data_IF_968275246156
#
_entry.id   IF_968275246156
#
_cell.length_a   1.000
_cell.length_b   1.000
_cell.length_c   1.000
_cell.angle_alpha   90.00
_cell.angle_beta   90.00
_cell.angle_gamma   90.00
#
_symmetry.space_group_name_H-M   'P 1'
#
loop_
_entity.id
_entity.type
_entity.pdbx_description
1 polymer ?
#
# COMPACT_ATOMS: atom_id res chain seq x y z
N UNK A 1 -20.84 -18.30 -9.32
CA UNK A 1 -20.01 -17.38 -8.34
C UNK A 1 -18.96 -17.03 -8.51
N UNK A 2 -18.15 -17.30 -9.65
CA UNK A 2 -18.40 -16.64 -10.89
C UNK A 2 -18.27 -15.59 -11.55
N UNK A 3 -19.86 -14.97 -11.86
CA UNK A 3 -19.72 -13.53 -12.38
C UNK A 3 -19.21 -12.50 -11.28
N UNK A 4 -18.99 -12.53 -9.87
CA UNK A 4 -18.40 -11.62 -9.32
C UNK A 4 -17.15 -11.68 -9.06
N UNK A 5 -16.62 -13.04 -9.16
CA UNK A 5 -15.15 -13.64 -9.27
C UNK A 5 -14.39 -12.93 -10.73
N UNK A 6 -15.42 -13.14 -11.71
CA UNK A 6 -14.97 -12.64 -13.22
C UNK A 6 -15.05 -11.12 -13.06
N UNK A 7 -15.08 -10.26 -12.31
CA UNK A 7 -15.28 -8.67 -12.14
C UNK A 7 -14.39 -8.63 -11.54
N UNK A 8 -13.41 -9.33 -10.46
CA UNK A 8 -12.74 -9.22 -10.07
C UNK A 8 -11.48 -9.41 -10.51
N UNK A 9 -11.47 -10.81 -11.44
CA UNK A 9 -10.42 -11.19 -12.36
C UNK A 9 -10.26 -10.32 -13.35
N UNK A 10 -11.12 -9.60 -14.20
CA UNK A 10 -10.91 -8.21 -14.71
C UNK A 10 -10.24 -7.51 -14.35
N UNK A 11 -9.99 -7.15 -12.87
CA UNK A 11 -9.13 -6.17 -12.71
C UNK A 11 -8.04 -6.44 -11.99
N UNK A 12 -7.62 -7.56 -12.22
CA UNK A 12 -6.48 -8.24 -11.53
C UNK A 12 -6.10 -8.81 -13.03
N UNK A 13 -6.02 -9.19 -14.06
CA UNK A 13 -5.98 -9.95 -14.79
C UNK A 13 -5.89 -11.43 -14.44
N UNK A 14 -6.58 -12.12 -13.35
CA UNK A 14 -6.85 -13.03 -13.04
C UNK A 14 -7.51 -14.31 -14.05
N UNK A 15 -6.67 -14.93 -14.45
CA UNK A 15 -7.47 -16.02 -15.47
C UNK A 15 -8.32 -16.42 -15.06
N UNK A 16 -9.56 -17.59 -15.80
CA UNK A 16 -10.32 -18.21 -15.37
C UNK A 16 -9.89 -19.42 -14.74
N UNK A 17 -10.76 -20.63 -13.63
CA UNK A 17 -10.61 -21.85 -13.37
C UNK A 17 -10.24 -22.90 -13.76
N UNK A 18 -9.03 -23.23 -14.34
CA UNK A 18 -8.93 -24.65 -14.41
C UNK A 18 -7.68 -25.20 -14.04
N UNK A 19 -7.25 -26.60 -14.17
CA UNK A 19 -5.90 -27.00 -13.56
C UNK A 19 -4.65 -26.20 -13.62
N UNK A 20 -4.88 -25.16 -14.20
CA UNK A 20 -4.05 -23.81 -14.29
C UNK A 20 -3.52 -23.13 -13.19
N UNK A 21 -4.70 -22.95 -11.80
CA UNK A 21 -5.03 -22.17 -10.86
C UNK A 21 -4.03 -22.31 -10.04
N UNK A 22 -3.06 -23.35 -9.73
CA UNK A 22 -2.21 -23.58 -8.49
C UNK A 22 -0.78 -23.17 -8.90
N UNK A 23 -0.44 -23.20 -10.55
CA UNK A 23 0.47 -22.50 -11.25
C UNK A 23 0.41 -20.74 -11.23
N UNK A 24 -0.92 -20.38 -11.81
CA UNK A 24 -1.28 -19.03 -11.81
C UNK A 24 -1.00 -18.32 -10.32
N UNK A 25 -1.17 -19.13 -8.75
CA UNK A 25 -1.17 -18.59 -8.06
C UNK A 25 0.82 -18.66 -7.34
N UNK A 26 0.90 -19.91 -7.84
CA UNK A 26 2.55 -19.88 -7.69
C UNK A 26 3.30 -18.50 -8.45
N UNK A 27 2.61 -18.10 -9.85
CA UNK A 27 3.30 -17.28 -10.19
C UNK A 27 2.81 -16.02 -9.69
N UNK A 28 1.72 -15.15 -9.39
CA UNK A 28 0.69 -14.00 -8.86
C UNK A 28 1.95 -13.72 -7.24
N UNK A 29 2.69 -15.42 -6.36
CA UNK A 29 2.98 -15.32 -5.77
C UNK A 29 4.59 -14.54 -5.14
N UNK A 30 5.02 -14.77 -6.53
CA UNK A 30 6.60 -14.89 -6.97
C UNK A 30 6.58 -13.64 -7.27
N UNK A 31 5.86 -12.64 -7.71
CA UNK A 31 5.74 -11.80 -8.67
C UNK A 31 5.52 -10.41 -7.70
N UNK A 32 4.74 -10.45 -6.26
CA UNK A 32 4.16 -10.04 -5.54
C UNK A 32 5.56 -10.15 -4.54
N UNK A 33 5.69 -11.06 -4.59
CA UNK A 33 7.29 -10.76 -4.12
C UNK A 33 8.41 -10.31 -4.29
N UNK A 34 8.55 -10.49 -5.41
CA UNK A 34 9.64 -9.84 -6.22
C UNK A 34 8.96 -8.41 -5.73
N UNK A 35 7.68 -7.81 -5.84
CA UNK A 35 7.60 -6.50 -5.98
C UNK A 35 7.45 -5.72 -4.67
N UNK A 36 7.95 -6.79 -3.76
CA UNK A 36 7.70 -6.74 -2.14
C UNK A 36 8.78 -6.25 -1.90
N UNK A 37 9.86 -7.35 -2.78
CA UNK A 37 11.37 -6.44 -2.14
C UNK A 37 12.15 -5.60 -2.48
N UNK A 38 11.45 -5.12 -4.18
CA UNK A 38 11.33 -3.86 -4.74
C UNK A 38 11.51 -2.60 -4.00
N UNK A 39 9.97 -2.52 -3.51
CA UNK A 39 9.44 -1.74 -2.38
C UNK A 39 10.06 -1.08 -1.38
N UNK A 40 10.56 -2.28 -0.68
CA UNK A 40 11.44 -2.69 0.59
C UNK A 40 12.96 -1.53 0.26
N UNK A 41 13.44 -2.35 -0.97
CA UNK A 41 14.66 -1.55 -0.99
C UNK A 41 14.66 0.09 -1.75
N UNK A 42 13.98 0.03 -2.01
CA UNK A 42 13.39 1.59 -2.11
C UNK A 42 12.89 3.06 -0.81
N UNK A 43 12.58 1.97 -0.38
CA UNK A 43 12.07 2.76 1.17
C UNK A 43 13.20 2.60 1.74
N UNK A 44 14.09 2.07 2.20
CA UNK A 44 15.73 1.68 2.93
C UNK A 44 15.86 2.39 2.44
N UNK A 45 16.25 2.74 0.76
CA UNK A 45 17.35 3.50 0.35
C UNK A 45 17.20 5.12 0.78
N UNK A 46 15.49 5.34 0.37
CA UNK A 46 14.91 6.92 0.79
C UNK A 46 15.11 6.79 2.11
N UNK A 47 14.96 5.93 2.92
CA UNK A 47 15.17 6.38 5.00
C UNK A 47 16.18 6.41 4.79
N UNK A 48 17.60 6.11 4.76
CA UNK A 48 18.90 6.38 4.70
C UNK A 48 19.63 7.52 3.57
N UNK A 49 19.40 7.88 3.00
CA UNK A 49 19.39 8.44 2.48
C UNK A 49 18.06 9.81 1.81
N UNK A 50 17.38 10.31 2.97
CA UNK A 50 16.79 11.38 2.84
C UNK A 50 16.81 12.44 1.35
N UNK A 51 15.74 12.41 0.82
CA UNK A 51 15.88 13.66 -0.38
C UNK A 51 16.76 14.92 0.16
N UNK A 52 17.63 15.80 -0.83
CA UNK A 52 18.22 16.59 -0.36
C UNK A 52 19.87 15.98 0.73
N UNK A 53 19.91 14.74 0.98
CA UNK A 53 20.51 14.26 1.83
C UNK A 53 20.71 14.80 3.12
N UNK A 54 21.51 14.86 3.68
CA UNK A 54 22.12 14.98 5.54
C UNK A 54 23.16 15.82 4.76
N UNK A 55 23.06 16.82 6.16
CA UNK A 55 23.68 17.85 6.10
C UNK A 55 25.40 17.25 6.70
N UNK A 56 26.54 17.31 5.84
CA UNK A 56 27.52 17.48 6.49
C UNK A 56 28.24 18.13 7.45
N UNK A 57 29.45 17.62 7.42
CA UNK A 57 30.69 18.33 8.77
C UNK A 57 30.92 19.21 8.08
N UNK A 58 31.41 20.79 8.24
CA UNK A 58 31.92 21.93 7.74
C UNK A 58 33.61 21.66 7.75
N UNK A 59 34.23 22.39 6.85
CA UNK A 59 36.38 22.45 6.58
C UNK A 59 36.66 22.19 8.31
N UNK A 60 36.01 22.47 8.81
CA UNK A 60 36.36 22.15 10.17
C UNK A 60 36.67 21.06 11.18
N UNK A 61 36.40 20.36 10.61
CA UNK A 61 35.92 18.79 11.24
C UNK A 61 35.56 18.63 12.25
N UNK A 62 34.73 19.73 12.96
CA UNK A 62 33.84 19.68 14.52
C UNK A 62 32.79 19.14 14.43
N UNK A 63 31.91 17.82 14.70
CA UNK A 63 30.84 17.48 14.61
C UNK A 63 29.84 18.48 15.92
N UNK A 64 29.94 19.97 15.61
CA UNK A 64 29.28 20.56 16.44
C UNK A 64 28.26 21.31 15.74
N UNK A 65 26.66 20.94 16.41
CA UNK A 65 25.53 22.27 15.81
C UNK A 65 26.69 23.52 15.68
N UNK A 66 26.52 23.94 14.82
CA UNK A 66 26.79 25.78 14.85
C UNK A 66 25.34 26.20 14.90
N UNK A 67 25.69 26.75 16.25
CA UNK A 67 24.72 28.13 17.20
C UNK A 67 24.75 29.18 15.90
N UNK A 68 25.23 29.27 15.00
CA UNK A 68 25.27 30.94 14.57
C UNK A 68 24.74 30.05 12.71
N UNK A 69 24.59 29.37 12.25
CA UNK A 69 23.84 28.96 11.01
C UNK A 69 22.53 28.58 11.22
N UNK A 70 21.76 29.76 10.92
CA UNK A 70 20.35 29.08 10.76
C UNK A 70 19.84 28.65 9.53
N UNK A 71 19.42 27.29 9.02
CA UNK A 71 18.62 27.08 7.52
C UNK A 71 18.04 26.79 7.62
N UNK A 72 17.02 28.00 6.99
CA UNK A 72 15.02 27.95 7.48
C UNK A 72 14.70 28.27 8.64
N UNK A 73 13.91 28.88 8.58
CA UNK A 73 12.98 29.15 9.91
C UNK A 73 13.73 29.30 10.69
N UNK A 74 14.95 29.92 11.26
CA UNK A 74 15.66 30.16 12.38
C UNK A 74 16.01 29.00 13.28
N UNK A 75 15.86 27.57 13.09
CA UNK A 75 16.65 26.45 13.22
C UNK A 75 18.11 26.62 12.88
N UNK A 76 18.86 25.86 14.03
CA UNK A 76 20.56 25.69 13.76
C UNK A 76 20.70 23.92 13.10
N UNK A 77 21.10 23.81 12.04
CA UNK A 77 21.13 22.93 10.92
C UNK A 77 22.19 21.94 11.70
N UNK A 78 22.11 20.89 12.15
CA UNK A 78 23.02 20.04 12.86
C UNK A 78 23.83 18.79 12.10
N UNK A 79 24.97 18.73 11.88
CA UNK A 79 25.74 18.17 11.14
C UNK A 79 25.14 16.35 11.27
N UNK A 80 24.49 15.68 10.27
CA UNK A 80 23.45 14.52 10.59
C UNK A 80 22.23 14.75 10.51
N UNK A 81 21.96 15.82 10.43
CA UNK A 81 20.37 16.00 10.21
C UNK A 81 20.47 15.95 8.75
N UNK A 82 18.90 15.52 8.36
CA UNK A 82 18.54 15.71 7.06
C UNK A 82 18.22 17.37 6.48
N UNK A 83 18.51 17.66 5.19
CA UNK A 83 18.49 18.86 4.58
C UNK A 83 16.91 18.83 4.81
N UNK A 84 16.50 17.88 4.71
CA UNK A 84 14.48 18.22 4.26
C UNK A 84 14.07 18.41 5.97
N UNK A 85 14.57 18.52 6.65
CA UNK A 85 14.28 18.41 8.36
C UNK A 85 14.46 19.75 8.49
N UNK A 86 15.46 20.08 8.04
CA UNK A 86 16.10 21.37 8.28
C UNK A 86 14.87 22.81 7.13
N UNK A 87 14.29 22.13 6.16
CA UNK A 87 13.91 23.10 5.03
C UNK A 87 12.51 23.14 5.83
N UNK A 88 11.49 22.06 5.75
CA UNK A 88 10.35 21.97 6.03
C UNK A 88 10.12 20.50 7.15
N UNK A 89 10.23 20.73 8.19
CA UNK A 89 9.86 20.12 8.95
C UNK A 89 8.48 18.96 9.31
N UNK A 90 7.10 19.71 8.78
CA UNK A 90 5.86 19.26 8.45
C UNK A 90 6.13 17.78 6.79
N UNK A 91 6.65 18.63 6.12
CA UNK A 91 6.78 17.83 4.98
C UNK A 91 7.52 16.57 4.96
N UNK A 92 8.94 16.86 5.84
CA UNK A 92 10.15 15.59 6.48
C UNK A 92 8.95 14.94 7.13
N UNK A 93 8.32 14.85 8.29
CA UNK A 93 7.52 14.28 9.08
C UNK A 93 6.54 13.53 7.75
N UNK A 94 5.69 13.91 7.14
CA UNK A 94 5.04 13.04 6.54
C UNK A 94 6.21 12.35 5.19
N UNK A 95 6.67 12.30 5.19
CA UNK A 95 7.48 11.66 4.04
C UNK A 95 8.26 10.35 4.49
N UNK A 96 8.73 10.73 6.06
CA UNK A 96 9.41 9.72 6.68
C UNK A 96 8.38 8.48 7.31
N UNK A 97 7.23 9.06 7.48
CA UNK A 97 6.24 8.67 8.17
C UNK A 97 5.66 7.64 7.01
N UNK A 98 5.27 7.98 5.99
CA UNK A 98 5.23 7.24 4.63
C UNK A 98 6.10 6.15 3.91
N UNK A 99 7.14 6.71 3.94
CA UNK A 99 8.41 5.75 4.11
C UNK A 99 8.60 4.15 4.47
N UNK A 100 8.53 4.67 6.28
CA UNK A 100 8.75 3.64 6.81
C UNK A 100 7.63 2.80 7.35
N UNK A 101 6.15 3.21 6.79
CA UNK A 101 4.93 2.70 6.59
C UNK A 101 4.96 1.36 5.91
N UNK A 102 5.47 2.11 4.19
CA UNK A 102 5.50 1.51 3.22
C UNK A 102 6.95 0.32 3.33
N UNK A 103 8.06 0.30 4.06
CA UNK A 103 8.85 -0.24 4.56
C UNK A 103 8.16 -1.54 4.96
N UNK A 104 7.42 -1.84 6.31
CA UNK A 104 7.12 -1.93 7.61
C UNK A 104 5.97 -2.96 6.25
N UNK A 105 5.41 -2.43 5.97
CA UNK A 105 3.80 -2.90 5.17
C UNK A 105 4.66 -4.11 4.04
N UNK A 106 5.76 -3.80 3.37
CA UNK A 106 6.77 -4.52 2.31
C UNK A 106 6.99 -5.67 3.08
N UNK A 107 7.85 -5.52 4.00
CA UNK A 107 8.30 -6.16 4.84
C UNK A 107 7.75 -7.63 5.14
N UNK A 108 6.39 -7.06 5.58
CA UNK A 108 5.50 -8.32 5.64
C UNK A 108 4.73 -8.75 5.03
N UNK A 109 4.67 -7.53 3.30
CA UNK A 109 3.94 -8.74 2.43
C UNK A 109 5.29 -9.87 2.52
N UNK A 110 6.91 -9.66 2.20
CA UNK A 110 7.73 -10.88 2.09
C UNK A 110 7.47 -11.71 2.87
N UNK A 111 7.22 -11.58 3.97
CA UNK A 111 7.19 -12.62 5.20
C UNK A 111 5.42 -13.61 5.17
N UNK A 112 4.69 -12.63 4.45
CA UNK A 112 3.84 -13.39 4.27
C UNK A 112 3.79 -14.44 2.85
N UNK A 113 4.42 -13.31 2.01
CA UNK A 113 4.74 -14.56 0.64
C UNK A 113 5.77 -15.61 1.06
N UNK A 114 6.68 -15.67 1.74
CA UNK A 114 7.36 -16.54 2.49
C UNK A 114 7.01 -17.96 3.17
N UNK A 115 5.92 -17.21 4.20
CA UNK A 115 5.37 -18.25 5.06
C UNK A 115 4.12 -19.21 4.08
N UNK A 116 3.84 -19.42 2.99
CA UNK A 116 3.26 -19.99 2.47
C UNK A 116 1.88 -20.41 2.84
N UNK A 117 1.51 -19.40 3.40
CA UNK A 117 -0.45 -19.36 3.83
C UNK A 117 -0.97 -19.48 2.76
N UNK A 118 -2.29 -20.68 2.73
CA UNK A 118 -2.44 -21.29 1.69
C UNK A 118 -3.32 -20.13 0.69
N UNK A 119 -2.88 -19.93 -0.16
CA UNK A 119 -3.78 -18.96 -0.94
C UNK A 119 -4.63 -19.58 -1.81
N UNK A 120 -5.56 -19.91 -0.88
CA UNK A 120 -6.76 -20.51 -1.44
C UNK A 120 -7.90 -18.99 -1.75
N UNK A 121 -8.72 -19.37 -2.33
CA UNK A 121 -10.09 -18.12 -2.60
C UNK A 121 -10.22 -18.01 -1.68
N UNK A 122 -9.79 -16.90 -0.33
CA UNK A 122 -9.85 -16.34 0.69
C UNK A 122 -9.36 -15.23 0.96
N UNK A 123 -9.59 -14.96 2.33
CA UNK A 123 -8.95 -13.83 3.29
C UNK A 123 -7.78 -13.83 3.00
N UNK A 124 -6.51 -14.41 2.78
CA UNK A 124 -4.81 -14.03 3.00
C UNK A 124 -4.48 -14.01 1.30
N UNK A 125 -5.15 -14.08 0.67
CA UNK A 125 -5.11 -14.02 -1.22
C UNK A 125 -5.30 -12.21 -0.88
N UNK A 126 -6.41 -12.25 -0.75
CA UNK A 126 -6.84 -10.34 -0.33
C UNK A 126 -6.26 -9.87 0.90
N UNK A 127 -5.55 -10.18 2.08
CA UNK A 127 -4.85 -9.12 2.43
C UNK A 127 -3.59 -8.90 1.95
N UNK A 128 -3.00 -10.19 1.16
CA UNK A 128 -2.08 -9.79 0.73
C UNK A 128 -1.97 -8.80 -0.95
N UNK A 129 -3.10 -8.68 -1.47
CA UNK A 129 -3.33 -7.88 -2.53
C UNK A 129 -3.37 -6.75 -2.07
N UNK A 130 -4.09 -6.67 -0.65
CA UNK A 130 -4.12 -5.17 0.14
C UNK A 130 -3.14 -4.35 0.56
N UNK A 131 -1.68 -5.49 1.57
CA UNK A 131 -0.66 -4.96 1.90
C UNK A 131 0.33 -4.41 0.93
N UNK A 132 -0.03 -5.01 -0.16
CA UNK A 132 0.69 -4.89 -1.62
C UNK A 132 0.02 -2.85 -2.46
N UNK A 133 -1.07 -3.19 -2.59
CA UNK A 133 -1.13 -1.73 -2.98
C UNK A 133 -1.39 -0.69 -1.78
N UNK A 134 -1.26 -0.72 -0.54
CA UNK A 134 -1.40 0.08 0.26
C UNK A 134 0.51 0.07 0.26
N UNK A 135 1.41 -0.19 0.37
CA UNK A 135 2.55 -0.46 0.26
C UNK A 135 3.18 0.54 -1.14
N UNK A 136 2.56 0.40 -2.12
CA UNK A 136 2.34 1.20 -3.39
C UNK A 136 2.20 2.89 -3.12
N UNK A 137 1.29 2.51 -2.97
CA UNK A 137 0.82 3.79 -2.50
C UNK A 137 1.66 5.14 -1.43
N UNK A 138 1.67 4.27 -0.34
CA UNK A 138 3.26 4.98 0.51
C UNK A 138 4.16 5.50 0.09
N UNK A 139 4.37 4.43 -0.61
CA UNK A 139 5.93 4.58 -1.44
C UNK A 139 5.64 6.20 -2.13
N UNK A 140 4.76 6.08 -3.18
CA UNK A 140 4.06 7.28 -4.36
C UNK A 140 4.54 8.31 -3.68
N UNK A 141 3.33 8.69 -2.36
CA UNK A 141 3.05 9.36 -1.34
C UNK A 141 4.59 10.04 -1.16
N UNK A 142 5.44 9.37 -0.34
CA UNK A 142 7.10 9.58 0.23
C UNK A 142 7.77 9.95 -0.59
N UNK A 143 7.65 9.46 -1.92
CA UNK A 143 8.57 10.09 -3.72
C UNK A 143 7.98 11.38 -3.98
N UNK A 144 6.83 11.74 -4.01
CA UNK A 144 5.62 12.74 -4.52
C UNK A 144 6.01 13.96 -2.97
N UNK A 145 6.43 13.46 -1.99
CA UNK A 145 6.87 14.66 -0.87
C UNK A 145 8.34 14.38 -1.53
N UNK A 146 8.92 13.83 -1.47
CA UNK A 146 10.79 13.96 -1.55
C UNK A 146 10.80 14.70 -2.96
N UNK A 147 10.27 14.23 -3.84
CA UNK A 147 10.50 15.63 -5.15
C UNK A 147 10.14 16.61 -4.88
N UNK A 148 9.23 17.49 -4.22
CA UNK A 148 8.49 18.51 -4.03
C UNK A 148 9.89 19.33 -3.16
N UNK A 149 11.05 18.61 -2.79
CA UNK A 149 12.00 19.56 -2.16
C UNK A 149 13.25 19.47 -2.86
N UNK A 150 13.32 18.51 -4.09
CA UNK A 150 14.44 18.78 -4.91
C UNK A 150 14.52 19.83 -6.01
N UNK A 151 12.98 20.19 -6.47
CA UNK A 151 13.13 21.08 -7.34
C UNK A 151 12.53 22.82 -6.75
N UNK A 152 13.50 23.49 -6.10
CA UNK A 152 13.42 24.78 -6.01
C UNK A 152 12.50 26.08 -6.92
N UNK A 153 12.89 25.88 -8.22
CA UNK A 153 12.19 26.69 -9.19
C UNK A 153 10.49 26.63 -9.29
N UNK A 154 10.32 24.90 -9.00
CA UNK A 154 8.53 25.10 -8.73
C UNK A 154 7.99 25.61 -7.39
N UNK A 155 8.28 25.73 -6.79
CA UNK A 155 8.02 26.90 -5.79
C UNK A 155 7.33 28.16 -5.87
N UNK A 156 8.05 28.85 -7.29
CA UNK A 156 7.39 29.93 -7.64
C UNK A 156 6.86 30.18 -8.36
N UNK A 157 5.99 28.69 -9.57
CA UNK A 157 5.11 28.29 -9.64
C UNK A 157 4.10 27.60 -8.80
N UNK A 158 3.75 28.47 -7.13
CA UNK A 158 3.06 27.55 -5.84
C UNK A 158 1.83 27.23 -6.29
N UNK A 159 0.81 26.90 -7.47
CA UNK A 159 -0.47 26.97 -7.23
C UNK A 159 -0.61 25.47 -8.04
N UNK A 160 -0.38 25.41 -9.63
CA UNK A 160 -0.28 24.04 -10.20
C UNK A 160 0.12 23.15 -9.96
N UNK A 161 1.32 23.12 -9.68
CA UNK A 161 2.41 21.44 -9.19
C UNK A 161 1.58 20.95 -7.76
N UNK A 162 1.46 21.85 -6.78
CA UNK A 162 0.81 21.75 -5.74
C UNK A 162 -0.62 21.30 -5.35
N UNK A 163 -1.32 21.37 -6.81
CA UNK A 163 -2.60 21.30 -7.36
C UNK A 163 -2.56 19.85 -8.23
N UNK A 164 -1.69 19.81 -8.56
CA UNK A 164 -1.63 18.27 -9.52
C UNK A 164 -0.90 17.12 -7.98
N UNK A 165 0.32 17.40 -7.72
CA UNK A 165 0.37 16.47 -6.04
C UNK A 165 -0.43 15.96 -5.47
N UNK A 166 -1.74 17.15 -4.85
CA UNK A 166 -3.36 16.92 -4.20
C UNK A 166 -3.95 16.12 -5.15
N UNK A 167 -3.89 16.14 -6.21
CA UNK A 167 -5.06 15.70 -7.45
C UNK A 167 -4.70 13.88 -7.37
N UNK A 168 -3.10 14.16 -7.80
CA UNK A 168 -2.72 12.57 -7.82
C UNK A 168 -2.72 11.99 -6.46
N UNK A 169 -2.68 12.55 -5.28
CA UNK A 169 -2.96 11.41 -3.89
C UNK A 169 -4.18 11.49 -3.75
N UNK A 170 -5.04 12.13 -4.06
CA UNK A 170 -6.30 11.98 -3.56
C UNK A 170 -6.98 10.96 -4.71
N UNK A 171 -6.66 11.28 -6.22
CA UNK A 171 -6.99 9.86 -6.74
C UNK A 171 -6.20 8.46 -6.40
N UNK A 172 -4.67 8.45 -6.27
CA UNK A 172 -4.54 7.21 -5.62
C UNK A 172 -4.92 6.72 -4.18
N UNK A 173 -5.96 7.78 -3.49
CA UNK A 173 -6.43 7.26 -2.12
C UNK A 173 -7.88 6.67 -3.00
N UNK A 174 -8.74 7.46 -3.05
CA UNK A 174 -9.78 6.79 -4.24
C UNK A 174 -9.60 5.57 -5.28
N UNK A 175 -8.32 5.58 -5.56
CA UNK A 175 -8.02 3.77 -6.41
C UNK A 175 -8.27 3.12 -4.76
N UNK A 176 -7.69 3.63 -3.63
CA UNK A 176 -7.56 2.45 -3.14
C UNK A 176 -9.07 2.73 -2.34
N UNK A 177 -9.20 3.48 -1.97
CA UNK A 177 -11.14 3.33 -1.52
C UNK A 177 -11.95 1.96 -2.24
N UNK A 178 -11.84 2.41 -3.40
CA UNK A 178 -12.88 2.02 -4.42
C UNK A 178 -12.30 0.55 -4.61
N UNK A 179 -11.18 0.19 -4.28
CA UNK A 179 -10.72 -1.32 -4.16
C UNK A 179 -10.94 -2.12 -2.78
N UNK A 180 -11.20 -1.43 -1.43
CA UNK A 180 -11.44 -1.49 -0.44
C UNK A 180 -13.37 -1.73 -0.82
N UNK A 181 -13.98 -0.81 -1.63
CA UNK A 181 -15.40 -0.68 -1.08
C UNK A 181 -15.91 -2.16 -2.18
N UNK A 182 -15.39 -2.05 -3.48
CA UNK A 182 -15.08 -3.35 -4.08
C UNK A 182 -15.47 -4.83 -3.51
N UNK A 183 -14.26 -4.99 -2.02
CA UNK A 183 -14.13 -6.05 -1.37
C UNK A 183 -15.06 -6.10 -0.56
N UNK A 184 -15.70 -5.09 -0.10
CA UNK A 184 -16.46 -4.87 0.98
C UNK A 184 -17.86 -5.73 1.06
N UNK A 185 -18.15 -5.01 -0.52
CA UNK A 185 -19.34 -5.64 -1.52
C UNK A 185 -18.99 -7.10 -1.93
N UNK A 186 -18.03 -7.74 -2.23
CA UNK A 186 -17.76 -8.75 -2.43
C UNK A 186 -18.16 -9.88 -1.72
N UNK A 187 -17.21 -9.23 -0.18
CA UNK A 187 -17.38 -10.32 0.90
C UNK A 187 -19.20 -10.16 1.75
N UNK A 188 -19.69 -9.16 1.41
CA UNK A 188 -21.29 -8.77 1.30
C UNK A 188 -21.91 -9.77 0.66
N UNK A 189 -21.61 -9.92 -0.63
CA UNK A 189 -22.09 -10.82 -1.43
C UNK A 189 -22.30 -12.36 -1.59
N UNK A 190 -20.37 -12.63 -0.79
CA UNK A 190 -20.75 -14.07 -0.56
C UNK A 190 -21.47 -14.04 0.65
N UNK A 191 -21.84 -13.63 1.54
CA UNK A 191 -22.27 -13.83 2.84
C UNK A 191 -23.84 -13.62 2.60
N UNK A 192 -24.31 -13.20 1.49
CA UNK A 192 -25.75 -13.06 1.48
C UNK A 192 -26.12 -14.55 0.66
N UNK A 193 -24.67 -14.55 -0.18
CA UNK A 193 -25.43 -16.04 -1.27
C UNK A 193 -24.99 -17.12 -0.19
N UNK A 194 -23.79 -17.55 0.88
CA UNK A 194 -24.13 -18.41 1.52
C UNK A 194 -25.36 -18.69 2.69
N UNK A 195 -25.42 -17.77 3.11
CA UNK A 195 -27.16 -17.52 3.92
C UNK A 195 -28.17 -17.91 2.89
N UNK A 196 -28.48 -17.61 1.72
CA UNK A 196 -29.28 -18.03 0.80
C UNK A 196 -29.47 -19.73 0.94
N UNK A 197 -28.49 -19.94 0.21
CA UNK A 197 -28.04 -21.55 0.24
C UNK A 197 -28.63 -22.08 1.75
N UNK A 198 -28.24 -22.13 2.80
CA UNK A 198 -28.70 -22.64 3.74
C UNK A 198 -30.24 -22.38 3.80
N UNK A 199 -30.78 -21.70 3.65
CA UNK A 199 -31.71 -21.66 4.17
C UNK A 199 -32.99 -22.27 2.74
N UNK A 200 -32.24 -22.45 1.65
CA UNK A 200 -32.86 -23.15 0.85
C UNK A 200 -32.36 -24.76 1.23
N UNK A 201 -31.80 -25.08 2.19
CA UNK A 201 -31.32 -26.63 2.13
C UNK A 201 -32.44 -26.81 3.62
N UNK A 202 -32.36 -25.92 4.43
CA UNK A 202 -33.41 -25.99 5.57
C UNK A 202 -34.73 -25.82 5.19
N UNK A 203 -35.22 -25.19 4.11
CA UNK A 203 -36.54 -25.82 3.85
C UNK A 203 -36.99 -26.80 3.10
N UNK A 204 -35.43 -27.16 2.16
CA UNK A 204 -35.72 -28.97 1.57
C UNK A 204 -36.02 -29.91 2.59
N UNK A 205 -34.81 -30.02 3.53
CA UNK A 205 -35.48 -30.84 4.86
C UNK A 205 -36.36 -30.31 5.72
N UNK A 206 -36.94 -29.71 6.09
CA UNK A 206 -38.52 -29.73 6.71
C UNK A 206 -39.53 -30.28 5.93
N UNK A 207 -39.39 -29.96 4.46
CA UNK A 207 -40.45 -30.43 3.62
C UNK A 207 -40.38 -31.65 3.14
N UNK A 208 -39.33 -32.20 3.05
CA UNK A 208 -39.37 -34.12 3.44
C UNK A 208 -39.47 -34.53 4.72
N UNK A 209 -39.35 -34.03 5.63
CA UNK A 209 -39.47 -34.54 6.90
C UNK A 209 -40.77 -34.29 7.38
N UNK A 210 -41.86 -33.37 6.81
CA UNK A 210 -43.53 -33.24 7.02
C UNK A 210 -44.29 -33.98 5.57
N UNK A 211 -43.36 -34.78 5.03
CA UNK A 211 -44.42 -35.67 4.01
C UNK A 211 -43.76 -37.05 4.33
N UNK A 212 -42.96 -37.27 5.01
CA UNK A 212 -42.91 -38.75 5.92
C UNK A 212 -43.47 -38.67 7.09
N UNK A 213 -44.01 -38.03 7.62
CA UNK A 213 -44.64 -37.99 9.23
C UNK A 213 -46.44 -38.34 8.38
N UNK A 214 -46.63 -38.43 7.19
CA UNK A 214 -48.44 -38.47 6.67
C UNK A 214 -48.18 -39.33 6.05
N UNK A 215 -47.36 -40.39 5.83
CA UNK A 215 -47.53 -41.32 5.29
C UNK A 215 -47.59 -42.31 6.73
#
# INVERSE_FOLDING_TARGET
MEFVVDSFRFLISVPAADDDDGEWLKEMRGNLGLMATMIATMAFQNGLNPPGGVIQNGDGGSVACPSSSPVGHGQAACPGQSVYAARDRHGYNGFMLTNSASFLLSITTCILVISGVPLGPGYPTLALAMLMSVSLILLAVSYTLGAFLLNPRIQKTHAGFRVFIYVFVTFLVLLLSLRFAALILSLRRVKKKTGRRRLQELQGTNSVATAAASS
#
